data_IF_489937078826
#
_entry.id   IF_489937078826
#
_cell.length_a   1.000
_cell.length_b   1.000
_cell.length_c   1.000
_cell.angle_alpha   90.00
_cell.angle_beta   90.00
_cell.angle_gamma   90.00
#
_symmetry.space_group_name_H-M   'P 1'
#
loop_
_entity.id
_entity.type
_entity.pdbx_description
1 polymer ?
#
# COMPACT_ATOMS: atom_id res chain seq x y z
N UNK A 1 35.03 -18.30 4.63
CA UNK A 1 35.32 -16.91 5.32
C UNK A 1 36.13 -16.10 4.51
N UNK A 2 35.80 -15.06 4.72
CA UNK A 2 36.16 -13.80 3.75
C UNK A 2 37.84 -12.76 4.50
N UNK A 3 38.72 -12.50 4.45
CA UNK A 3 39.60 -12.22 5.01
C UNK A 3 40.36 -10.62 4.44
N UNK A 4 40.35 -9.99 4.84
CA UNK A 4 41.25 -8.24 4.88
C UNK A 4 43.00 -8.29 5.40
N UNK A 5 43.73 -7.97 4.68
CA UNK A 5 44.96 -8.13 4.86
C UNK A 5 45.19 -6.25 5.85
N UNK A 6 45.32 -5.99 6.53
CA UNK A 6 45.60 -4.59 6.85
C UNK A 6 47.76 -4.37 6.86
N UNK A 7 47.77 -3.17 6.81
CA UNK A 7 49.05 -3.07 6.43
C UNK A 7 49.04 -1.57 7.53
N UNK A 8 49.49 -2.22 9.29
CA UNK A 8 49.65 -1.37 10.19
C UNK A 8 51.02 -0.67 10.20
N UNK A 9 50.84 0.51 10.26
CA UNK A 9 52.40 1.74 10.07
C UNK A 9 52.45 2.40 11.44
N UNK A 10 53.39 2.11 12.28
CA UNK A 10 53.47 3.17 13.71
C UNK A 10 55.30 3.22 13.77
N UNK A 11 56.12 4.67 13.65
CA UNK A 11 57.05 4.64 14.01
C UNK A 11 58.22 4.23 13.21
N UNK A 12 57.27 4.24 11.87
CA UNK A 12 58.15 3.39 10.56
C UNK A 12 58.63 2.34 10.74
N UNK A 13 58.10 1.32 11.40
CA UNK A 13 57.69 -0.10 11.27
C UNK A 13 56.38 -0.33 10.52
N UNK A 14 56.03 -0.97 9.85
CA UNK A 14 55.09 -1.31 9.15
C UNK A 14 55.05 -3.59 9.65
N UNK A 15 53.47 -3.53 9.96
CA UNK A 15 52.96 -4.89 10.01
C UNK A 15 51.44 -5.31 10.13
N UNK A 16 51.67 -6.45 9.17
CA UNK A 16 51.04 -6.88 8.03
C UNK A 16 50.38 -8.01 9.05
N UNK A 17 48.93 -7.73 9.37
CA UNK A 17 47.79 -8.54 10.38
C UNK A 17 46.49 -8.73 9.17
N UNK A 18 46.67 -10.02 8.74
CA UNK A 18 45.65 -10.72 8.40
C UNK A 18 43.96 -11.06 9.65
N UNK A 19 43.13 -9.97 9.18
CA UNK A 19 42.06 -10.34 9.82
C UNK A 19 41.04 -11.39 8.88
N UNK A 20 39.83 -12.03 9.59
CA UNK A 20 38.98 -12.90 9.08
C UNK A 20 38.01 -12.17 9.43
N UNK A 21 36.73 -12.10 8.44
CA UNK A 21 35.17 -11.37 9.02
C UNK A 21 34.40 -12.26 7.81
N UNK A 22 34.10 -11.43 7.60
CA UNK A 22 32.66 -11.03 6.28
C UNK A 22 31.29 -10.84 6.72
N UNK A 23 30.19 -10.81 5.96
CA UNK A 23 28.82 -10.05 5.77
C UNK A 23 28.18 -11.57 6.85
N UNK A 24 27.75 -10.82 8.26
CA UNK A 24 27.09 -11.50 9.51
C UNK A 24 28.21 -12.59 10.10
N UNK A 25 29.51 -11.91 9.83
CA UNK A 25 30.09 -12.53 10.93
C UNK A 25 31.08 -11.89 11.92
N UNK A 26 30.65 -11.12 13.13
CA UNK A 26 31.46 -10.56 14.37
C UNK A 26 32.65 -11.46 15.19
N UNK A 27 33.63 -11.13 14.31
CA UNK A 27 34.89 -12.14 15.31
C UNK A 27 35.14 -11.11 16.58
N UNK A 28 36.19 -11.23 17.05
CA UNK A 28 36.98 -11.05 17.88
C UNK A 28 37.98 -10.14 17.56
N UNK A 29 38.55 -9.20 18.45
CA UNK A 29 39.80 -8.15 17.76
C UNK A 29 40.64 -9.43 17.62
N UNK A 30 41.86 -8.63 16.35
CA UNK A 30 43.32 -9.29 16.24
C UNK A 30 44.13 -8.20 16.80
N UNK A 31 44.86 -8.62 17.92
CA UNK A 31 45.18 -7.59 18.43
C UNK A 31 46.73 -7.70 17.56
N UNK A 32 47.58 -6.34 17.26
CA UNK A 32 48.66 -6.29 16.57
C UNK A 32 49.56 -5.46 17.83
N UNK A 33 51.21 -5.81 18.22
CA UNK A 33 51.64 -5.25 18.84
C UNK A 33 52.42 -4.10 17.80
N UNK A 34 52.99 -2.99 18.21
CA UNK A 34 54.01 -2.06 17.33
C UNK A 34 54.35 -1.30 18.09
N UNK A 35 55.94 -1.76 18.22
CA UNK A 35 56.51 -0.96 19.60
C UNK A 35 55.44 -0.61 21.29
N UNK A 36 55.14 0.21 21.40
CA UNK A 36 54.59 0.09 22.64
C UNK A 36 53.15 0.43 22.43
N UNK A 37 52.36 0.13 20.84
CA UNK A 37 50.83 0.22 20.90
C UNK A 37 50.54 -0.82 20.66
N UNK A 38 49.18 -1.32 21.07
CA UNK A 38 48.33 -2.89 20.79
C UNK A 38 47.25 -2.02 20.29
N UNK A 39 47.68 -2.49 18.85
CA UNK A 39 46.21 -1.97 17.84
C UNK A 39 45.10 -3.27 17.87
N UNK A 40 43.71 -3.02 18.17
CA UNK A 40 43.05 -4.20 17.76
C UNK A 40 42.10 -3.89 16.26
N UNK A 41 42.25 -4.97 15.70
CA UNK A 41 41.58 -4.69 14.35
C UNK A 41 40.23 -5.78 13.93
N UNK A 42 39.52 -5.36 13.36
CA UNK A 42 38.17 -6.41 12.93
C UNK A 42 37.44 -6.18 12.22
N UNK A 43 37.43 -7.17 10.79
CA UNK A 43 36.29 -6.65 9.85
C UNK A 43 34.92 -7.47 9.75
N UNK A 44 34.36 -6.67 9.64
CA UNK A 44 32.78 -7.46 10.06
C UNK A 44 31.47 -6.51 10.00
N UNK A 45 30.62 -6.54 10.33
CA UNK A 45 29.50 -5.85 10.19
C UNK A 45 29.68 -4.52 11.51
N UNK A 46 29.34 -3.65 11.83
CA UNK A 46 29.14 -2.57 12.60
C UNK A 46 27.54 -3.50 13.96
N UNK A 47 28.15 -3.94 14.85
CA UNK A 47 27.15 -4.17 15.60
C UNK A 47 26.55 -3.29 16.34
N UNK A 48 25.13 -3.15 16.47
CA UNK A 48 24.18 -2.60 17.13
C UNK A 48 23.03 -3.22 18.42
N UNK A 49 23.34 -2.85 19.39
CA UNK A 49 22.37 -4.01 20.11
C UNK A 49 20.96 -3.05 20.10
N UNK A 50 19.95 -4.03 20.30
CA UNK A 50 18.99 -3.67 20.52
C UNK A 50 18.59 -3.64 21.99
N UNK A 51 16.92 -2.22 22.38
CA UNK A 51 16.63 -2.29 23.89
C UNK A 51 15.86 -3.37 24.51
N UNK A 52 15.70 -4.50 23.43
CA UNK A 52 14.74 -5.74 23.77
C UNK A 52 15.32 -7.05 23.09
N UNK A 53 15.36 -7.80 23.09
CA UNK A 53 15.44 -9.55 22.66
C UNK A 53 14.42 -10.08 22.26
N UNK A 54 14.74 -10.69 20.85
CA UNK A 54 13.76 -11.35 20.05
C UNK A 54 13.64 -13.22 20.03
N UNK A 55 12.66 -13.86 20.39
CA UNK A 55 12.46 -15.23 20.35
C UNK A 55 12.33 -15.88 19.29
N UNK A 56 13.11 -16.77 18.61
CA UNK A 56 12.21 -18.38 17.25
C UNK A 56 11.52 -18.53 17.88
N UNK A 57 10.04 -18.83 18.26
CA UNK A 57 9.42 -20.07 18.37
C UNK A 57 9.26 -20.62 17.66
N UNK A 58 9.16 -20.85 16.80
CA UNK A 58 9.12 -21.63 15.21
C UNK A 58 9.11 -20.78 13.95
N UNK A 59 8.73 -21.82 12.78
CA UNK A 59 9.50 -21.28 11.51
C UNK A 59 8.87 -22.28 10.82
N UNK A 60 7.91 -21.54 9.86
CA UNK A 60 6.98 -22.37 9.12
C UNK A 60 7.33 -21.88 7.15
N UNK A 61 7.67 -23.01 6.74
CA UNK A 61 7.46 -22.30 5.44
C UNK A 61 6.46 -23.36 4.32
N UNK A 62 5.92 -22.86 3.83
CA UNK A 62 5.06 -23.69 2.69
C UNK A 62 5.75 -24.35 0.97
N UNK A 63 5.49 -24.91 0.84
CA UNK A 63 5.91 -25.37 -0.77
C UNK A 63 5.39 -25.54 -1.37
N UNK A 64 5.38 -24.96 -2.89
CA UNK A 64 4.46 -25.78 -3.91
C UNK A 64 4.60 -26.86 -4.35
N UNK A 65 3.33 -27.17 -4.24
CA UNK A 65 3.00 -28.85 -4.89
C UNK A 65 4.08 -28.94 -5.66
N UNK A 66 4.15 -30.38 -5.25
CA UNK A 66 4.83 -31.05 -6.39
C UNK A 66 6.76 -30.33 -6.30
N UNK A 67 6.99 -29.69 -5.99
CA UNK A 67 8.49 -29.20 -5.81
C UNK A 67 9.13 -29.00 -3.93
N UNK A 68 10.20 -29.83 -3.88
CA UNK A 68 10.43 -30.18 -2.22
C UNK A 68 11.39 -28.49 -1.96
N UNK A 69 12.10 -27.82 -3.32
CA UNK A 69 13.18 -26.66 -3.10
C UNK A 69 12.04 -25.23 -3.41
N UNK A 70 11.20 -25.37 -4.02
CA UNK A 70 9.99 -23.82 -4.53
C UNK A 70 9.36 -23.66 -2.96
N UNK A 71 9.37 -22.37 -2.19
CA UNK A 71 8.58 -22.41 -1.12
C UNK A 71 7.66 -20.97 -1.79
N UNK A 72 6.37 -20.59 -1.24
CA UNK A 72 5.20 -20.14 -1.20
C UNK A 72 5.20 -19.33 -0.28
N UNK A 73 5.44 -19.41 0.97
CA UNK A 73 5.11 -18.37 1.85
C UNK A 73 6.38 -19.11 3.02
N UNK A 74 6.81 -17.89 3.48
CA UNK A 74 7.79 -18.31 5.20
C UNK A 74 7.32 -17.41 6.06
N UNK A 75 6.91 -18.03 7.68
CA UNK A 75 6.58 -16.92 8.20
C UNK A 75 7.36 -17.40 9.68
N UNK A 76 7.69 -16.46 10.52
CA UNK A 76 8.03 -16.87 12.01
C UNK A 76 7.48 -16.47 12.93
N UNK A 77 6.97 -17.52 13.93
CA UNK A 77 6.28 -17.69 15.26
C UNK A 77 7.82 -17.08 15.92
N UNK A 78 7.05 -15.24 16.76
CA UNK A 78 8.64 -14.97 18.00
C UNK A 78 7.80 -14.64 18.88
N UNK A 79 8.83 -14.51 20.35
CA UNK A 79 8.58 -14.08 21.20
C UNK A 79 9.42 -12.18 21.20
N UNK A 80 8.69 -11.58 21.36
CA UNK A 80 9.27 -10.17 21.70
C UNK A 80 9.49 -10.42 23.46
N UNK A 81 10.60 -10.40 23.68
CA UNK A 81 11.34 -10.07 25.03
C UNK A 81 11.85 -8.77 25.47
N UNK A 82 10.59 -7.76 26.37
CA UNK A 82 10.95 -6.70 26.41
C UNK A 82 10.70 -6.35 27.91
N UNK A 83 11.85 -6.06 28.70
CA UNK A 83 12.03 -5.46 29.70
C UNK A 83 11.20 -4.60 30.61
N UNK A 84 10.59 -3.26 29.67
CA UNK A 84 9.78 -2.41 29.97
C UNK A 84 8.16 -2.86 29.58
N UNK A 85 8.34 -3.04 28.40
CA UNK A 85 6.67 -3.32 28.06
C UNK A 85 5.81 -4.60 28.38
N UNK A 86 6.82 -5.50 28.94
CA UNK A 86 7.16 -7.18 28.66
C UNK A 86 6.76 -7.77 28.11
N UNK A 87 6.54 -8.87 27.61
CA UNK A 87 6.52 -10.10 26.56
C UNK A 87 5.99 -10.00 26.07
N UNK A 88 5.60 -10.84 24.65
CA UNK A 88 4.45 -10.73 23.84
C UNK A 88 5.14 -11.60 22.50
N UNK A 89 4.10 -12.72 22.07
CA UNK A 89 3.87 -13.56 21.10
C UNK A 89 3.79 -12.55 19.60
N UNK A 90 4.11 -12.44 18.79
CA UNK A 90 3.87 -12.03 17.14
C UNK A 90 4.73 -13.23 15.88
N UNK A 91 3.98 -12.90 14.80
CA UNK A 91 3.73 -13.47 14.01
C UNK A 91 4.61 -12.49 12.66
N UNK A 92 5.74 -13.23 12.28
CA UNK A 92 6.21 -12.04 11.18
C UNK A 92 6.25 -12.98 10.13
N UNK A 93 5.30 -12.67 8.98
CA UNK A 93 5.62 -13.04 7.25
C UNK A 93 5.62 -12.21 6.26
N UNK A 94 5.04 -12.66 5.35
CA UNK A 94 4.96 -12.06 4.14
C UNK A 94 3.74 -10.47 3.99
N UNK A 95 4.19 -9.29 4.10
CA UNK A 95 3.31 -8.08 4.09
C UNK A 95 2.96 -8.25 5.82
N UNK A 96 3.33 -8.55 6.51
CA UNK A 96 3.01 -8.59 7.73
C UNK A 96 4.28 -8.11 8.97
N UNK A 97 4.84 -7.13 8.92
CA UNK A 97 6.01 -6.78 10.02
C UNK A 97 5.42 -6.53 11.12
N UNK A 98 6.83 -6.83 12.33
CA UNK A 98 7.25 -6.59 13.80
C UNK A 98 7.57 -5.17 13.68
N UNK A 99 6.44 -4.04 14.75
CA UNK A 99 6.97 -2.68 14.17
C UNK A 99 7.13 -2.56 16.00
N UNK A 100 8.10 -2.58 16.85
CA UNK A 100 8.19 -2.22 18.13
C UNK A 100 9.66 -1.24 18.25
N UNK A 101 8.95 -0.49 19.18
CA UNK A 101 9.97 0.56 19.36
C UNK A 101 10.73 1.37 18.51
N UNK A 102 9.77 1.56 17.60
CA UNK A 102 10.95 2.11 16.11
C UNK A 102 11.55 1.45 15.24
N UNK A 103 11.62 0.03 15.48
CA UNK A 103 12.40 -1.13 14.59
C UNK A 103 11.01 -2.01 14.09
N UNK A 104 11.49 -2.08 13.23
CA UNK A 104 11.16 -2.87 12.08
C UNK A 104 11.13 -3.82 11.06
N UNK A 105 10.97 -5.53 11.93
CA UNK A 105 11.67 -6.78 11.54
C UNK A 105 10.72 -7.20 10.36
N UNK A 106 11.22 -7.48 9.16
CA UNK A 106 10.68 -7.90 7.71
C UNK A 106 11.49 -9.49 8.08
N UNK A 107 10.38 -10.53 7.63
CA UNK A 107 10.94 -11.58 7.28
C UNK A 107 11.77 -11.42 5.92
N UNK A 108 13.11 -12.00 6.15
CA UNK A 108 14.07 -11.74 4.81
C UNK A 108 14.78 -13.27 4.38
N UNK A 109 14.74 -13.33 4.79
CA UNK A 109 15.41 -15.34 4.62
C UNK A 109 15.54 -16.08 5.56
N UNK A 110 15.59 -17.18 5.39
CA UNK A 110 15.95 -18.46 6.35
C UNK A 110 16.94 -19.56 6.24
N UNK A 111 17.15 -20.11 6.95
CA UNK A 111 18.35 -20.95 7.38
C UNK A 111 18.01 -22.47 6.46
N UNK A 112 18.86 -22.46 5.61
CA UNK A 112 18.56 -23.91 5.02
C UNK A 112 18.25 -25.21 5.50
N UNK A 113 18.08 -25.14 6.56
CA UNK A 113 18.24 -26.42 7.86
C UNK A 113 16.48 -26.61 8.08
N UNK A 114 15.83 -25.00 7.66
CA UNK A 114 14.33 -24.50 8.20
C UNK A 114 14.17 -24.28 9.43
N UNK A 115 15.47 -24.46 10.42
CA UNK A 115 15.80 -24.10 11.52
C UNK A 115 15.46 -22.96 12.67
N UNK A 116 15.70 -21.68 11.18
CA UNK A 116 16.33 -20.40 11.66
C UNK A 116 15.36 -19.46 10.59
N UNK A 117 15.79 -17.98 11.35
CA UNK A 117 15.52 -17.24 10.47
C UNK A 117 16.07 -16.04 10.25
N UNK A 118 15.78 -15.76 9.23
CA UNK A 118 16.81 -14.15 8.87
C UNK A 118 15.75 -12.70 8.92
N UNK A 119 16.25 -11.85 9.91
CA UNK A 119 15.15 -10.79 10.06
C UNK A 119 16.11 -9.49 9.48
N UNK A 120 15.60 -9.09 8.48
CA UNK A 120 16.10 -7.06 7.84
C UNK A 120 15.34 -6.57 9.00
N UNK A 121 16.07 -5.54 9.68
CA UNK A 121 15.87 -4.76 10.68
C UNK A 121 16.17 -3.23 10.06
N UNK A 122 14.86 -2.98 10.21
CA UNK A 122 15.50 -0.92 9.84
C UNK A 122 14.59 -0.15 10.74
N UNK A 123 15.37 0.72 11.38
CA UNK A 123 14.99 1.80 12.44
C UNK A 123 15.08 3.25 12.08
N UNK A 124 13.77 3.34 11.52
CA UNK A 124 13.41 4.60 10.34
C UNK A 124 12.40 5.51 11.01
N UNK A 125 12.12 6.10 11.84
CA UNK A 125 10.73 6.51 12.70
C UNK A 125 10.49 7.89 11.24
N UNK A 126 11.42 8.41 11.71
CA UNK A 126 11.11 10.07 10.46
C UNK A 126 11.27 9.77 9.51
N UNK A 127 11.83 9.20 8.99
CA UNK A 127 11.95 8.80 7.16
C UNK A 127 10.68 8.35 6.47
N UNK A 128 10.00 7.40 7.77
CA UNK A 128 8.76 7.02 7.53
C UNK A 128 8.01 7.64 7.44
N UNK A 129 7.56 8.97 8.61
CA UNK A 129 6.62 9.93 9.31
C UNK A 129 6.84 10.80 7.39
N UNK A 130 8.03 11.62 7.27
CA UNK A 130 8.27 12.39 6.08
C UNK A 130 7.64 11.81 4.73
N UNK A 131 7.59 10.61 4.65
CA UNK A 131 7.07 10.18 3.36
C UNK A 131 5.77 10.05 3.11
N UNK A 132 4.83 9.66 4.30
CA UNK A 132 3.38 9.64 4.42
C UNK A 132 3.01 10.87 3.89
N UNK A 133 3.32 11.62 4.81
CA UNK A 133 3.25 13.06 4.83
C UNK A 133 3.17 14.07 3.49
N UNK A 134 4.33 13.73 2.96
CA UNK A 134 4.83 13.67 1.58
C UNK A 134 3.64 13.19 0.34
N UNK A 135 3.44 11.58 0.85
CA UNK A 135 2.03 11.29 -0.16
C UNK A 135 1.22 12.03 0.31
N UNK A 136 0.45 12.41 1.34
CA UNK A 136 -0.70 12.93 1.64
C UNK A 136 -0.62 14.31 1.11
N UNK A 137 0.67 14.97 0.93
CA UNK A 137 0.14 16.45 0.49
C UNK A 137 -0.08 16.39 -1.33
N UNK A 138 1.05 14.96 -1.64
CA UNK A 138 0.66 14.94 -3.03
C UNK A 138 -1.08 14.24 -3.60
N UNK A 139 -1.47 13.44 -2.75
CA UNK A 139 -2.67 13.06 -2.92
C UNK A 139 -3.86 14.28 -2.80
N UNK A 140 -3.66 15.74 -1.33
CA UNK A 140 -4.27 16.39 -1.20
C UNK A 140 -4.06 17.58 -2.53
N UNK A 141 -2.92 17.86 -3.06
CA UNK A 141 -3.23 18.25 -4.21
C UNK A 141 -3.16 18.01 -5.47
N UNK A 142 -3.70 16.92 -5.75
CA UNK A 142 -4.30 16.19 -6.92
C UNK A 142 -5.57 16.24 -6.60
N UNK A 143 -6.36 16.27 -5.15
CA UNK A 143 -7.85 17.03 -4.70
C UNK A 143 -8.03 17.77 -5.34
N UNK A 144 -7.12 18.90 -4.92
CA UNK A 144 -7.43 20.45 -5.22
C UNK A 144 -7.65 20.79 -6.26
N UNK A 145 -6.59 20.03 -7.09
CA UNK A 145 -6.78 20.42 -8.76
C UNK A 145 -8.37 20.73 -8.86
N UNK A 146 -8.97 19.87 -8.93
CA UNK A 146 -10.39 19.60 -9.21
C UNK A 146 -11.36 21.26 -8.80
N UNK A 147 -11.14 21.11 -7.81
CA UNK A 147 -11.95 22.75 -6.85
C UNK A 147 -11.38 24.00 -7.41
N UNK A 148 -10.27 23.88 -8.26
CA UNK A 148 -9.31 25.38 -8.71
C UNK A 148 -10.03 25.91 -9.98
N UNK A 149 -10.57 27.31 -9.83
CA UNK A 149 -11.00 27.99 -11.04
C UNK A 149 -10.32 27.48 -12.09
N UNK A 150 -8.90 27.83 -12.22
CA UNK A 150 -7.68 28.04 -13.59
C UNK A 150 -7.36 26.66 -13.96
N UNK A 151 -8.11 25.40 -13.31
CA UNK A 151 -7.92 24.09 -14.36
C UNK A 151 -8.53 23.48 -15.69
N UNK A 152 -7.51 22.55 -16.36
CA UNK A 152 -8.61 21.43 -17.34
C UNK A 152 -9.59 21.32 -16.84
N UNK A 153 -9.88 20.47 -15.32
CA UNK A 153 -10.96 19.97 -15.42
C UNK A 153 -12.26 21.43 -14.74
N UNK A 154 -11.99 22.34 -14.42
CA UNK A 154 -12.81 23.93 -14.02
C UNK A 154 -13.66 24.01 -15.50
N UNK A 155 -12.69 23.89 -16.81
CA UNK A 155 -13.19 23.95 -17.96
C UNK A 155 -14.29 22.71 -18.38
N UNK A 156 -13.71 21.66 -18.24
CA UNK A 156 -13.99 20.19 -18.17
C UNK A 156 -15.75 20.49 -17.49
N UNK A 157 -15.59 21.18 -16.10
CA UNK A 157 -16.97 21.37 -15.48
C UNK A 157 -17.66 21.99 -16.42
N UNK A 158 -17.50 23.60 -16.95
CA UNK A 158 -18.27 24.09 -17.25
C UNK A 158 -18.85 24.11 -18.96
N UNK A 159 -17.89 23.33 -19.24
CA UNK A 159 -18.25 22.57 -20.94
C UNK A 159 -19.18 21.22 -20.40
N UNK A 160 -19.50 20.36 -19.47
CA UNK A 160 -20.34 19.27 -18.59
C UNK A 160 -21.27 20.44 -18.54
N UNK A 161 -21.88 21.52 -17.89
CA UNK A 161 -22.62 22.14 -17.35
C UNK A 161 -23.86 22.61 -18.62
N UNK A 162 -22.75 22.91 -19.76
CA UNK A 162 -23.21 23.79 -20.89
C UNK A 162 -23.90 22.41 -21.49
N UNK A 163 -23.40 21.14 -21.71
CA UNK A 163 -23.98 19.67 -22.22
C UNK A 163 -25.64 19.78 -21.22
N UNK A 164 -25.36 19.58 -20.02
CA UNK A 164 -26.41 19.33 -19.16
C UNK A 164 -27.63 20.27 -19.42
N UNK A 165 -26.99 21.65 -19.42
CA UNK A 165 -28.18 22.68 -19.84
C UNK A 165 -28.99 22.42 -20.98
N UNK A 166 -28.44 22.23 -22.40
CA UNK A 166 -28.52 21.82 -23.33
C UNK A 166 -29.67 20.64 -23.62
N UNK A 167 -29.17 19.72 -22.80
CA UNK A 167 -30.11 18.19 -22.71
C UNK A 167 -31.39 18.52 -22.22
N UNK A 168 -31.45 19.37 -20.99
CA UNK A 168 -32.55 19.71 -19.95
C UNK A 168 -33.27 20.33 -21.21
N UNK A 169 -33.12 21.60 -21.78
CA UNK A 169 -33.58 22.45 -22.73
C UNK A 169 -34.86 21.67 -23.85
N UNK A 170 -33.73 20.19 -24.16
CA UNK A 170 -34.37 19.19 -25.21
C UNK A 170 -34.95 18.50 -24.83
N UNK A 171 -35.11 18.05 -24.03
CA UNK A 171 -36.19 17.19 -22.88
C UNK A 171 -37.41 17.86 -22.45
N UNK A 172 -37.33 19.22 -22.10
CA UNK A 172 -38.86 20.20 -22.45
C UNK A 172 -39.39 20.50 -23.35
N UNK A 173 -38.68 20.74 -24.47
CA UNK A 173 -38.75 20.90 -25.84
C UNK A 173 -39.53 19.00 -26.47
N UNK A 174 -38.91 18.36 -26.48
CA UNK A 174 -39.83 17.27 -26.65
C UNK A 174 -40.53 16.79 -25.52
N UNK A 175 -40.69 17.25 -24.81
CA UNK A 175 -41.82 16.72 -23.89
C UNK A 175 -43.16 17.65 -24.14
N UNK A 176 -42.90 18.79 -24.52
CA UNK A 176 -43.76 20.03 -24.87
C UNK A 176 -44.68 19.65 -26.33
N UNK A 177 -43.29 19.00 -27.41
CA UNK A 177 -43.37 18.32 -28.61
C UNK A 177 -44.86 17.21 -28.65
N UNK A 178 -44.39 16.35 -27.44
CA UNK A 178 -45.17 15.02 -27.23
C UNK A 178 -46.69 15.93 -26.94
N UNK A 179 -46.68 16.87 -25.68
CA UNK A 179 -48.09 17.13 -25.78
C UNK A 179 -48.80 17.92 -26.58
N UNK A 180 -48.06 18.14 -27.58
CA UNK A 180 -48.98 19.23 -28.43
C UNK A 180 -49.52 17.81 -29.66
N UNK A 181 -49.33 16.94 -29.60
CA UNK A 181 -50.04 15.84 -30.80
C UNK A 181 -51.47 14.78 -29.93
N UNK A 182 -51.42 15.22 -28.83
CA UNK A 182 -52.17 14.41 -27.89
C UNK A 182 -53.67 15.18 -28.37
N UNK A 183 -53.88 16.30 -28.88
CA UNK A 183 -55.47 17.27 -28.66
C UNK A 183 -55.83 17.19 -30.17
N UNK A 184 -55.55 16.02 -31.37
CA UNK A 184 -56.17 16.34 -32.34
C UNK A 184 -57.51 15.21 -32.21
N UNK A 185 -58.59 15.79 -31.97
CA UNK A 185 -59.65 15.34 -31.99
C UNK A 185 -60.34 14.89 -33.37
N UNK A 186 -60.99 14.30 -34.03
CA UNK A 186 -61.45 13.86 -35.45
C UNK A 186 -62.84 14.63 -35.11
N UNK A 187 -63.25 15.47 -35.82
CA UNK A 187 -64.89 16.01 -36.25
C UNK A 187 -65.50 14.90 -36.81
N UNK A 188 -66.46 14.21 -36.73
CA UNK A 188 -67.30 13.18 -37.58
C UNK A 188 -68.28 14.40 -38.23
N UNK A 189 -68.79 14.41 -39.14
CA UNK A 189 -69.45 15.05 -39.93
C UNK A 189 -70.72 14.25 -40.34
N UNK A 190 -71.99 13.92 -39.51
CA UNK A 190 -73.69 13.98 -39.60
C UNK A 190 -74.75 14.48 -41.00
N UNK A 191 -74.59 13.92 -42.08
CA UNK A 191 -75.25 14.09 -43.32
C UNK A 191 -77.03 13.69 -42.99
N UNK A 192 -78.22 14.45 -43.62
CA UNK A 192 -79.39 14.64 -43.06
C UNK A 192 -80.15 13.45 -42.73
N UNK A 193 -81.36 13.41 -42.31
CA UNK A 193 -82.63 13.13 -42.01
C UNK A 193 -83.50 12.48 -42.56
N UNK A 194 -83.83 11.01 -42.61
CA UNK A 194 -85.06 10.71 -43.35
C UNK A 194 -86.02 9.69 -42.23
N UNK A 195 -87.16 10.62 -41.78
CA UNK A 195 -88.86 10.17 -41.43
C UNK A 195 -88.93 8.76 -40.97
N UNK A 196 -89.39 9.08 -39.36
CA UNK A 196 -90.68 9.05 -39.23
C UNK A 196 -91.25 7.04 -38.53
N UNK A 197 -92.06 7.41 -37.76
CA UNK A 197 -93.00 7.58 -36.81
C UNK A 197 -92.99 6.41 -35.52
N UNK A 198 -92.87 7.26 -34.55
CA UNK A 198 -93.42 5.84 -33.24
C UNK A 198 -95.07 5.66 -33.30
N UNK A 199 -95.24 4.97 -33.10
CA UNK A 199 -96.91 4.45 -32.25
C UNK A 199 -97.16 4.05 -31.27
N UNK A 200 -97.56 4.78 -29.86
CA UNK A 200 -97.99 5.02 -28.74
C UNK A 200 -96.77 3.94 -27.68
N UNK A 201 -96.03 5.67 -26.87
CA UNK A 201 -97.21 5.55 -25.10
C UNK A 201 -96.59 7.24 -25.55
N UNK A 202 -97.34 7.73 -24.90
CA UNK A 202 -98.06 7.56 -23.87
C UNK A 202 -97.79 7.59 -22.27
N UNK A 203 -97.27 8.76 -21.75
CA UNK A 203 -98.00 9.16 -20.63
C UNK A 203 -97.08 10.57 -19.96
N UNK A 204 -97.28 11.81 -20.29
CA UNK A 204 -97.96 12.53 -19.07
C UNK A 204 -97.17 12.55 -17.89
N UNK A 205 -96.45 13.68 -17.87
CA UNK A 205 -95.86 15.27 -17.11
C UNK A 205 -95.26 15.75 -17.29
#
# INVERSE_FOLDING_TARGET
EEGVVFNVTSNGETKKVNVLGGQYISNDFKYAKLGNLDVGLRYGPKMRELPFSIKLNDFIADRYPGTEKSYSSFESKVTVLDPQEGDFDYHIYMNHILNHKGYRFFQSSFHPDEKGTILSVNHDFWGTWITYIGYFLLFGGLLSIIFLPNTRFADLRKMLKKVKEKKEKLLVVALLCFGLSGFSQDHQHSGPAFNDLTKAQIDSI
#
